data_IF_348845903528
#
_entry.id   IF_348845903528
#
_cell.length_a   1.000
_cell.length_b   1.000
_cell.length_c   1.000
_cell.angle_alpha   90.00
_cell.angle_beta   90.00
_cell.angle_gamma   90.00
#
_symmetry.space_group_name_H-M   'P 1'
#
loop_
_entity.id
_entity.type
_entity.pdbx_description
1 polymer ?
#
# COMPACT_ATOMS: atom_id res chain seq x y z
N UNK A 1 -8.81 12.93 -16.82
CA UNK A 1 -7.41 11.89 -16.92
C UNK A 1 -7.47 11.78 -15.26
N UNK A 2 -7.63 10.17 -14.94
CA UNK A 2 -7.31 9.57 -13.36
C UNK A 2 -5.77 10.32 -12.91
N UNK A 3 -5.76 10.36 -11.86
CA UNK A 3 -4.35 11.29 -10.98
C UNK A 3 -3.26 9.91 -11.35
N UNK A 4 -2.47 10.37 -11.78
CA UNK A 4 -0.70 9.08 -11.91
C UNK A 4 -0.78 8.57 -10.79
N UNK A 5 -0.76 7.87 -10.80
CA UNK A 5 -0.20 6.63 -9.33
C UNK A 5 1.51 7.31 -9.51
N UNK A 6 2.26 7.69 -8.40
CA UNK A 6 3.68 8.04 -8.31
C UNK A 6 3.41 6.93 -7.54
N UNK A 7 4.39 6.03 -7.35
CA UNK A 7 5.21 4.94 -6.26
C UNK A 7 5.85 5.70 -5.07
N UNK A 8 6.67 6.73 -5.67
CA UNK A 8 7.85 7.48 -4.73
C UNK A 8 6.90 8.33 -3.55
N UNK A 9 5.97 8.89 -4.18
CA UNK A 9 5.07 9.56 -3.01
C UNK A 9 4.36 8.62 -1.99
N UNK A 10 3.31 7.02 -2.90
CA UNK A 10 2.88 6.85 -1.84
C UNK A 10 3.79 6.52 -1.11
N UNK A 11 5.09 5.70 -1.52
CA UNK A 11 6.16 5.10 -0.33
C UNK A 11 6.47 6.04 0.53
N UNK A 12 6.57 6.99 0.57
CA UNK A 12 7.28 8.38 1.07
C UNK A 12 5.52 8.59 2.36
N UNK A 13 4.72 9.11 1.92
CA UNK A 13 3.66 8.89 2.04
C UNK A 13 3.00 7.73 3.44
N UNK A 14 3.42 7.11 3.16
CA UNK A 14 2.78 5.20 4.03
C UNK A 14 4.01 5.56 4.85
N UNK A 15 5.32 6.08 4.55
CA UNK A 15 6.36 6.13 5.57
C UNK A 15 6.00 7.13 6.38
N UNK A 16 5.65 8.06 6.15
CA UNK A 16 5.33 9.21 6.76
C UNK A 16 3.75 9.30 7.80
N UNK A 17 3.48 8.41 7.74
CA UNK A 17 2.17 7.84 8.54
C UNK A 17 1.22 8.65 8.03
N UNK A 18 1.24 9.58 6.86
CA UNK A 18 0.27 9.80 6.47
C UNK A 18 -1.19 8.90 6.02
N UNK A 19 -2.41 8.99 6.70
CA UNK A 19 -3.85 8.29 6.37
C UNK A 19 -3.88 8.18 4.84
N UNK A 20 -3.78 9.35 4.50
CA UNK A 20 -4.22 9.28 3.13
C UNK A 20 -3.58 8.51 1.51
N UNK A 21 -2.62 8.39 1.91
CA UNK A 21 -1.61 7.77 1.15
C UNK A 21 -2.03 6.47 1.40
N UNK A 22 -1.98 6.11 2.68
CA UNK A 22 -2.45 4.60 3.58
C UNK A 22 -3.46 4.01 2.77
N UNK A 23 -4.75 5.10 2.41
CA UNK A 23 -6.09 4.67 1.98
C UNK A 23 -5.71 4.13 0.45
N UNK A 24 -4.95 5.24 0.20
CA UNK A 24 -5.13 5.10 -2.15
C UNK A 24 -3.85 3.78 -1.94
N UNK A 25 -2.96 3.10 -1.30
CA UNK A 25 -1.60 2.40 -1.21
C UNK A 25 -2.45 0.94 -1.25
N UNK A 26 -3.37 1.12 -0.29
CA UNK A 26 -4.68 0.01 0.36
C UNK A 26 -5.52 -0.27 -0.81
N UNK A 27 -6.15 1.04 -1.52
CA UNK A 27 -7.12 0.77 -2.74
C UNK A 27 -6.45 0.22 -3.88
N UNK A 28 -4.74 0.59 -3.81
CA UNK A 28 -3.80 0.09 -5.23
C UNK A 28 -3.89 -1.25 -5.13
N UNK A 29 -2.97 -1.58 -3.58
CA UNK A 29 -3.15 -3.40 -3.92
C UNK A 29 -4.25 -3.91 -4.17
N UNK A 30 -5.44 -3.98 -3.38
CA UNK A 30 -6.85 -4.44 -3.72
C UNK A 30 -7.18 -4.34 -5.42
N UNK A 31 -7.03 -3.37 -5.98
CA UNK A 31 -7.34 -3.18 -7.51
C UNK A 31 -6.77 -4.43 -8.21
N UNK A 32 -7.93 -4.60 -9.28
CA UNK A 32 -8.34 -6.24 -10.00
C UNK A 32 -7.34 -5.55 -11.67
N UNK A 33 -6.94 -4.10 -11.65
CA UNK A 33 -6.52 -3.91 -12.88
C UNK A 33 -5.05 -4.47 -12.63
N UNK A 34 -4.97 -4.48 -14.40
CA UNK A 34 -3.41 -5.42 -15.11
C UNK A 34 -2.48 -4.24 -14.51
N UNK A 35 -2.77 -3.14 -14.89
CA UNK A 35 -1.74 -1.61 -14.36
C UNK A 35 -1.08 -1.45 -13.36
N UNK A 36 -2.81 -1.55 -12.57
CA UNK A 36 -2.39 -1.42 -10.91
C UNK A 36 -1.55 -2.51 -10.18
N UNK A 37 -1.71 -3.56 -11.12
CA UNK A 37 -0.73 -4.66 -9.99
C UNK A 37 0.46 -4.81 -10.61
N UNK A 38 0.96 -4.04 -11.29
CA UNK A 38 2.21 -3.98 -11.92
C UNK A 38 2.81 -2.86 -10.47
N UNK A 39 2.18 -2.04 -10.48
CA UNK A 39 2.48 -0.81 -9.52
C UNK A 39 2.44 -0.93 -8.53
N UNK A 40 1.38 -1.94 -7.69
CA UNK A 40 1.13 -2.31 -6.59
C UNK A 40 2.29 -3.02 -6.13
N UNK A 41 2.69 -3.88 -7.02
CA UNK A 41 4.26 -5.29 -6.46
C UNK A 41 5.46 -4.09 -6.45
N UNK A 42 5.47 -2.73 -6.84
CA UNK A 42 6.64 -2.31 -7.04
C UNK A 42 6.40 -1.43 -5.55
N UNK A 43 5.09 -0.71 -5.26
CA UNK A 43 5.00 0.27 -3.51
C UNK A 43 5.17 -0.60 -2.92
N UNK A 44 4.89 -2.22 -2.66
CA UNK A 44 5.29 -3.41 -1.60
C UNK A 44 6.55 -3.83 -1.39
N UNK A 45 6.94 -4.10 -2.61
CA UNK A 45 8.71 -3.94 -2.69
C UNK A 45 9.80 -2.67 -1.66
N UNK A 46 9.01 -1.88 -2.23
CA UNK A 46 9.45 -0.58 -1.56
C UNK A 46 9.18 -0.50 -0.08
N UNK A 47 8.46 -0.76 0.31
CA UNK A 47 7.82 -0.66 2.21
C UNK A 47 8.32 -2.11 2.68
N UNK A 48 8.69 -3.11 1.53
CA UNK A 48 9.03 -4.48 2.43
C UNK A 48 9.92 -4.23 3.32
N UNK A 49 11.02 -3.24 3.65
CA UNK A 49 12.20 -3.24 4.35
C UNK A 49 11.57 -2.87 5.76
N UNK A 50 10.10 -1.88 5.93
CA UNK A 50 10.13 -1.44 6.96
C UNK A 50 8.54 -1.95 7.59
N UNK A 51 8.53 -3.25 7.31
CA UNK A 51 7.06 -4.22 7.43
C UNK A 51 7.54 -5.24 8.38
N UNK A 52 6.46 -5.94 9.29
CA UNK A 52 7.16 -7.46 10.29
C UNK A 52 7.17 -6.66 11.70
N UNK A 53 7.28 -5.61 12.21
CA UNK A 53 7.54 -4.97 13.70
C UNK A 53 6.21 -4.86 14.43
N UNK A 54 5.35 -5.11 13.52
CA UNK A 54 3.54 -5.16 14.24
C UNK A 54 3.31 -6.31 14.55
N UNK A 55 2.81 -6.60 16.03
CA UNK A 55 1.88 -7.67 16.34
C UNK A 55 0.81 -7.98 15.80
N UNK A 56 0.54 -8.95 15.01
CA UNK A 56 -0.84 -9.18 14.18
C UNK A 56 -1.61 -10.07 15.16
N UNK A 57 -2.88 -9.75 15.63
CA UNK A 57 -3.96 -10.73 16.34
C UNK A 57 -5.06 -11.01 15.17
N UNK A 58 -5.12 -12.36 14.99
CA UNK A 58 -6.37 -12.83 14.33
C UNK A 58 -7.53 -13.40 15.74
N UNK A 59 -9.04 -13.10 15.12
CA UNK A 59 -9.85 -12.89 15.84
C UNK A 59 -11.07 -13.67 15.49
N UNK A 60 -11.70 -14.93 15.79
CA UNK A 60 -12.68 -15.48 15.52
C UNK A 60 -13.66 -15.91 16.16
N UNK A 61 -14.86 -15.83 16.61
CA UNK A 61 -15.89 -15.91 17.37
C UNK A 61 -17.14 -17.04 16.89
N UNK A 62 -17.86 -17.38 17.14
CA UNK A 62 -19.20 -18.56 16.99
C UNK A 62 -20.22 -17.95 17.34
#
# INVERSE_FOLDING_TARGET
MPPTIDIDRYTEGVLAGSRAHVARAITLVESTRADHRALAQQLLTELLPHAGTARRVGIRGV
#
